data_IF_573268958241
#
_entry.id   IF_573268958241
#
_cell.length_a   1.000
_cell.length_b   1.000
_cell.length_c   1.000
_cell.angle_alpha   90.00
_cell.angle_beta   90.00
_cell.angle_gamma   90.00
#
_symmetry.space_group_name_H-M   'P 1'
#
loop_
_entity.id
_entity.type
_entity.pdbx_description
1 polymer ?
#
# COMPACT_ATOMS: atom_id res chain seq x y z
N UNK A 1 15.48 4.46 -8.93
CA UNK A 1 15.14 5.02 -7.47
C UNK A 1 16.59 5.33 -6.77
N UNK A 2 16.80 6.08 -5.98
CA UNK A 2 17.81 6.54 -4.74
C UNK A 2 17.86 5.90 -3.74
N UNK A 3 17.93 4.92 -3.41
CA UNK A 3 17.85 3.89 -2.49
C UNK A 3 18.29 4.42 -0.83
N UNK A 4 19.23 5.43 -1.29
CA UNK A 4 19.58 6.43 -0.06
C UNK A 4 18.91 7.43 0.84
N UNK A 5 17.52 7.59 -0.32
CA UNK A 5 16.60 8.51 0.44
C UNK A 5 15.20 7.42 0.98
N UNK A 6 15.34 6.25 1.24
CA UNK A 6 14.68 5.50 1.21
C UNK A 6 14.15 4.86 2.92
N UNK A 7 13.26 5.57 3.63
CA UNK A 7 13.18 5.49 5.28
C UNK A 7 12.12 3.81 5.58
N UNK A 8 11.11 3.37 4.61
CA UNK A 8 10.65 2.05 4.49
C UNK A 8 10.18 1.70 3.57
N UNK A 9 10.13 0.18 3.48
CA UNK A 9 9.89 -0.71 2.36
C UNK A 9 8.94 -1.76 2.97
N UNK A 10 7.97 -1.76 1.93
CA UNK A 10 6.61 -3.01 1.69
C UNK A 10 7.02 -3.90 0.80
N UNK A 11 6.46 -4.66 1.15
CA UNK A 11 6.90 -6.47 1.39
C UNK A 11 5.51 -7.23 0.44
N UNK A 12 5.47 -7.85 -0.31
CA UNK A 12 4.28 -8.53 -1.46
C UNK A 12 3.88 -9.46 -0.16
N UNK A 13 2.77 -9.75 0.42
CA UNK A 13 2.01 -10.25 1.32
C UNK A 13 0.91 -11.76 0.34
N UNK A 14 1.44 -12.90 0.67
CA UNK A 14 0.01 -13.76 0.37
C UNK A 14 0.43 -14.73 1.25
N UNK A 15 -0.55 -15.39 1.38
CA UNK A 15 -1.37 -16.87 2.32
C UNK A 15 -0.59 -17.82 1.69
N UNK A 16 -0.65 -18.68 2.43
CA UNK A 16 0.43 -20.20 2.68
C UNK A 16 -0.35 -20.65 0.83
N UNK A 17 -1.70 -20.36 0.87
CA UNK A 17 -2.50 -20.82 -0.74
C UNK A 17 -2.11 -19.86 -1.77
N UNK A 18 -1.19 -19.30 -1.42
CA UNK A 18 -0.32 -18.67 -3.20
C UNK A 18 -1.76 -17.33 -3.41
N UNK A 19 -2.72 -16.65 -2.33
CA UNK A 19 -3.58 -15.80 -2.79
C UNK A 19 -2.96 -14.67 -2.18
N UNK A 20 -2.57 -13.32 -3.31
CA UNK A 20 -1.81 -12.14 -2.55
C UNK A 20 -3.37 -11.44 -2.04
N UNK A 21 -2.76 -10.89 -0.90
CA UNK A 21 -2.95 -9.68 -0.39
C UNK A 21 -3.66 -8.43 -1.13
N UNK A 22 -4.33 -8.10 -1.34
CA UNK A 22 -5.14 -6.99 -2.18
C UNK A 22 -4.51 -5.50 -1.63
N UNK A 23 -4.35 -5.42 -0.14
CA UNK A 23 -4.09 -4.63 0.53
C UNK A 23 -2.53 -4.36 1.09
N UNK A 24 -1.84 -4.15 0.31
CA UNK A 24 0.03 -4.41 0.61
C UNK A 24 -0.03 -3.22 0.79
N UNK A 25 -0.28 -2.08 0.30
CA UNK A 25 -0.11 -0.77 -0.10
C UNK A 25 -1.22 0.45 -0.29
N UNK A 26 -0.65 1.34 0.15
CA UNK A 26 -2.04 2.60 -0.66
C UNK A 26 -1.18 3.66 -0.48
N UNK A 27 -1.84 4.61 -0.93
CA UNK A 27 -2.00 6.01 -1.94
C UNK A 27 -2.28 7.35 -0.67
N UNK A 28 -1.83 8.25 -0.66
CA UNK A 28 -2.76 9.40 -0.04
C UNK A 28 -3.84 10.11 -0.97
N UNK A 29 -5.12 9.96 -0.14
CA UNK A 29 -6.50 10.60 -1.68
C UNK A 29 -5.55 11.55 -2.28
N UNK A 30 -4.56 12.71 -2.52
CA UNK A 30 -4.28 13.48 -3.41
C UNK A 30 -3.94 13.09 -4.67
N UNK A 31 -3.47 11.84 -4.89
CA UNK A 31 -3.01 11.38 -6.09
C UNK A 31 -4.01 10.74 -7.01
N UNK A 32 -3.66 12.35 -8.02
CA UNK A 32 -4.61 12.24 -9.33
C UNK A 32 -4.96 11.07 -10.07
N UNK A 33 -3.20 10.18 -9.82
CA UNK A 33 -3.47 8.66 -10.57
C UNK A 33 -4.98 7.91 -10.04
N UNK A 34 -4.94 7.99 -8.71
CA UNK A 34 -6.40 7.00 -8.26
C UNK A 34 -7.30 7.68 -8.33
N UNK A 35 -7.79 9.45 -8.52
CA UNK A 35 -9.16 9.55 -9.17
C UNK A 35 -9.67 9.62 -9.89
N UNK A 36 -8.24 9.34 -11.33
CA UNK A 36 -8.64 8.96 -12.74
C UNK A 36 -8.41 7.43 -13.05
N UNK A 37 -8.46 6.68 -11.55
CA UNK A 37 -9.28 5.17 -11.76
C UNK A 37 -10.10 5.28 -11.68
N UNK A 38 -10.77 5.83 -10.18
CA UNK A 38 -12.05 6.21 -9.94
C UNK A 38 -13.22 5.75 -11.24
N UNK A 39 -12.66 7.43 -11.50
CA UNK A 39 -13.09 8.04 -12.41
C UNK A 39 -13.46 6.98 -14.28
N UNK A 40 -12.45 6.26 -14.04
CA UNK A 40 -12.38 5.66 -15.55
C UNK A 40 -13.07 4.28 -15.03
N UNK A 41 -12.98 3.85 -14.02
CA UNK A 41 -14.55 2.67 -13.09
C UNK A 41 -15.47 3.09 -12.83
N UNK A 42 -16.22 4.43 -12.90
CA UNK A 42 -17.01 4.72 -12.70
C UNK A 42 -17.60 5.23 -13.92
N UNK A 43 -17.52 5.58 -14.96
CA UNK A 43 -17.33 5.90 -17.23
C UNK A 43 -17.81 4.03 -17.41
N UNK A 44 -16.95 2.94 -17.03
CA UNK A 44 -16.71 1.58 -17.46
C UNK A 44 -18.49 0.73 -16.61
N UNK A 45 -18.90 1.75 -15.93
CA UNK A 45 -20.06 0.95 -15.26
C UNK A 45 -20.97 1.44 -15.29
N UNK A 46 -21.06 3.06 -16.05
CA UNK A 46 -22.14 3.63 -16.77
C UNK A 46 -22.38 3.17 -18.07
N UNK A 47 -21.68 2.57 -18.83
CA UNK A 47 -21.33 1.83 -20.32
C UNK A 47 -20.72 0.48 -20.79
N UNK A 48 -21.50 -0.36 -19.64
CA UNK A 48 -21.40 -1.52 -19.46
C UNK A 48 -21.18 -2.51 -20.55
N UNK A 49 -21.94 -2.41 -22.02
CA UNK A 49 -21.88 -2.75 -23.00
C UNK A 49 -20.62 -2.34 -24.28
N UNK A 50 -19.99 -1.52 -23.94
CA UNK A 50 -18.56 -1.14 -24.12
C UNK A 50 -17.45 -1.85 -24.48
N UNK A 51 -17.05 -3.27 -24.07
CA UNK A 51 -16.30 -3.98 -24.42
C UNK A 51 -14.85 -3.32 -24.44
N UNK A 52 -14.58 -1.84 -25.37
CA UNK A 52 -13.35 -1.48 -25.45
C UNK A 52 -13.28 -0.65 -24.31
N UNK A 53 -14.06 -0.17 -23.64
CA UNK A 53 -14.10 0.55 -22.07
C UNK A 53 -13.75 -0.02 -20.87
N UNK A 54 -14.43 -1.32 -20.65
CA UNK A 54 -14.28 -2.45 -19.52
C UNK A 54 -12.64 -2.50 -19.89
N UNK A 55 -12.18 -3.04 -20.95
CA UNK A 55 -10.64 -3.40 -21.43
C UNK A 55 -9.70 -2.58 -21.44
N UNK A 56 -10.04 -0.62 -21.41
CA UNK A 56 -9.46 0.17 -21.06
C UNK A 56 -9.62 0.79 -19.57
N UNK A 57 -10.26 0.66 -18.80
CA UNK A 57 -10.86 0.38 -17.38
C UNK A 57 -9.74 -0.93 -16.88
N UNK A 58 -10.20 -2.18 -17.30
CA UNK A 58 -9.01 -3.21 -16.87
C UNK A 58 -7.31 -3.09 -16.88
N UNK A 59 -7.18 -2.53 -18.44
CA UNK A 59 -5.45 -2.20 -18.63
C UNK A 59 -5.03 -1.13 -17.66
N UNK A 60 -5.87 -0.22 -17.16
CA UNK A 60 -5.78 0.97 -16.28
C UNK A 60 -5.19 0.62 -15.34
N UNK A 61 -6.64 -0.37 -14.69
CA UNK A 61 -6.21 -0.84 -13.78
C UNK A 61 -5.28 -2.03 -12.74
N UNK A 62 -4.89 -2.99 -14.05
CA UNK A 62 -3.97 -3.76 -13.99
C UNK A 62 -2.70 -3.24 -13.98
N UNK A 63 -2.45 -2.34 -15.15
CA UNK A 63 -0.69 -1.73 -15.29
C UNK A 63 -0.87 -0.73 -14.17
N UNK A 64 -1.76 -0.14 -12.95
CA UNK A 64 -1.64 0.30 -11.71
C UNK A 64 -1.19 -0.72 -10.80
N UNK A 65 -1.01 -2.20 -10.76
CA UNK A 65 -0.76 -3.25 -10.26
C UNK A 65 0.25 -3.95 -10.89
N UNK A 66 0.95 -3.50 -11.68
CA UNK A 66 1.81 -4.28 -12.05
C UNK A 66 3.33 -4.66 -11.47
N UNK A 67 2.58 -5.35 -10.63
CA UNK A 67 3.88 -5.81 -9.47
C UNK A 67 5.31 -6.84 -10.00
N UNK A 68 5.81 -5.63 -11.08
CA UNK A 68 7.29 -6.78 -11.15
C UNK A 68 8.37 -5.64 -11.01
N UNK A 69 8.22 -4.26 -10.49
CA UNK A 69 8.90 -3.42 -10.08
C UNK A 69 8.84 -2.43 -9.14
N UNK A 70 9.78 -2.17 -8.07
CA UNK A 70 9.72 -1.45 -6.78
C UNK A 70 9.34 -0.31 -7.17
N UNK A 71 7.92 0.08 -6.47
CA UNK A 71 7.05 1.52 -6.78
C UNK A 71 7.53 2.41 -5.05
N UNK A 72 7.38 3.77 -5.68
CA UNK A 72 7.21 4.61 -4.31
C UNK A 72 5.63 4.77 -4.07
N UNK A 73 5.41 4.91 -2.81
CA UNK A 73 4.23 4.79 -2.44
C UNK A 73 4.13 5.74 -0.91
N UNK A 74 2.51 5.85 -0.55
CA UNK A 74 2.86 6.97 0.86
C UNK A 74 2.31 6.10 2.16
N UNK A 75 1.92 4.82 1.82
CA UNK A 75 1.43 4.39 2.95
C UNK A 75 1.79 2.72 2.63
N UNK A 76 2.27 1.80 3.47
CA UNK A 76 2.59 0.21 3.41
C UNK A 76 1.95 -0.38 4.25
N UNK A 77 0.90 -1.33 4.21
CA UNK A 77 0.09 -1.94 5.15
C UNK A 77 0.45 -2.96 5.85
N UNK A 78 -0.01 -2.69 7.24
CA UNK A 78 0.88 -3.57 8.59
C UNK A 78 0.24 -4.71 8.54
N UNK A 79 1.14 -5.16 7.77
CA UNK A 79 1.66 -7.33 8.02
C UNK A 79 2.89 -7.27 7.84
N UNK A 80 3.91 -6.65 7.28
CA UNK A 80 5.00 -6.66 7.55
C UNK A 80 6.23 -5.33 6.99
N UNK A 81 6.55 -4.66 7.73
CA UNK A 81 7.53 -3.21 7.59
C UNK A 81 8.32 -3.20 8.04
N UNK A 82 9.48 -2.83 7.03
CA UNK A 82 11.00 -2.44 6.63
C UNK A 82 11.02 -1.10 7.09
N UNK A 83 12.10 -0.69 7.86
CA UNK A 83 12.40 0.66 8.48
C UNK A 83 13.55 0.67 8.70
N UNK A 84 14.28 1.72 7.87
CA UNK A 84 15.73 2.17 8.21
C UNK A 84 16.15 2.38 10.15
N UNK A 85 16.31 1.87 10.78
CA UNK A 85 16.62 1.91 12.04
C UNK A 85 17.24 3.06 12.19
N UNK A 86 17.96 4.06 11.73
CA UNK A 86 18.55 5.72 12.37
C UNK A 86 17.06 6.54 11.81
N UNK A 87 16.55 6.84 10.99
CA UNK A 87 15.21 7.05 10.36
C UNK A 87 13.77 6.65 11.64
N UNK A 88 13.80 5.65 11.87
CA UNK A 88 12.77 5.16 13.13
C UNK A 88 13.46 6.16 14.16
N UNK A 89 14.43 5.82 14.58
CA UNK A 89 14.78 6.68 15.88
C UNK A 89 14.64 7.82 15.79
N UNK A 90 15.23 8.81 14.96
CA UNK A 90 14.85 9.94 14.42
C UNK A 90 13.45 10.46 14.51
N UNK A 91 12.37 9.67 14.35
CA UNK A 91 11.23 9.94 14.19
C UNK A 91 10.37 9.63 15.42
N UNK A 92 11.22 8.54 15.89
CA UNK A 92 10.88 8.67 18.20
C UNK A 92 9.81 7.55 17.81
N UNK A 93 9.84 6.53 16.63
CA UNK A 93 9.35 4.99 16.55
C UNK A 93 8.20 5.21 15.97
N UNK A 94 6.78 4.53 16.68
CA UNK A 94 5.50 4.39 16.94
C UNK A 94 5.13 5.02 17.49
N UNK A 95 4.01 5.73 17.40
CA UNK A 95 3.16 7.55 18.44
C UNK A 95 2.28 5.74 19.62
N UNK A 96 2.61 5.63 20.94
CA UNK A 96 2.27 5.26 21.30
C UNK A 96 0.82 5.31 21.61
N UNK A 97 0.07 6.45 21.39
CA UNK A 97 -0.68 6.77 21.66
C UNK A 97 -2.12 5.54 20.31
N UNK A 98 -1.72 4.69 19.17
CA UNK A 98 -2.04 4.13 18.52
C UNK A 98 -1.65 2.85 19.43
N UNK A 99 -2.57 2.09 19.97
CA UNK A 99 -2.86 1.51 20.75
C UNK A 99 -2.70 -0.12 20.03
N UNK A 100 -3.57 0.07 18.99
CA UNK A 100 -3.88 -0.89 17.81
C UNK A 100 -4.24 -0.02 16.57
N UNK A 101 -3.90 -0.48 15.47
CA UNK A 101 -4.12 0.16 14.61
C UNK A 101 -4.18 1.43 13.93
N UNK A 102 -3.28 2.29 12.65
CA UNK A 102 -2.88 3.47 12.54
C UNK A 102 -1.52 3.49 12.71
N UNK A 103 -1.33 2.83 13.19
CA UNK A 103 0.65 3.21 14.28
C UNK A 103 1.33 3.47 12.88
N UNK A 104 1.06 2.12 11.94
CA UNK A 104 1.87 2.70 10.82
C UNK A 104 1.59 3.65 9.54
N UNK A 105 0.70 3.93 9.51
CA UNK A 105 -0.01 5.15 8.82
C UNK A 105 0.48 6.03 9.48
N UNK A 106 0.64 6.49 10.62
CA UNK A 106 1.36 7.36 11.13
C UNK A 106 2.58 7.71 10.77
N UNK A 107 3.13 6.57 10.98
CA UNK A 107 4.69 6.46 10.88
C UNK A 107 4.73 6.58 9.44
N UNK A 108 4.04 5.82 8.69
CA UNK A 108 3.80 6.46 6.83
C UNK A 108 4.11 7.99 6.77
N UNK A 109 2.88 8.40 7.37
CA UNK A 109 2.67 10.09 7.09
C UNK A 109 3.93 10.84 7.41
N UNK A 110 4.44 10.19 9.08
CA UNK A 110 5.58 11.06 9.43
C UNK A 110 7.41 11.19 8.77
N UNK A 111 6.95 9.57 8.42
CA UNK A 111 8.26 9.54 7.11
C UNK A 111 8.27 10.35 6.00
N UNK A 112 7.17 10.60 5.31
CA UNK A 112 6.90 11.35 4.22
C UNK A 112 6.82 13.14 4.40
N UNK A 113 6.64 13.24 5.79
CA UNK A 113 6.72 14.83 6.21
C UNK A 113 8.46 15.43 6.58
N UNK A 114 9.23 14.27 6.71
CA UNK A 114 10.39 14.26 6.92
C UNK A 114 10.93 14.67 5.71
N UNK A 115 10.15 14.34 4.67
CA UNK A 115 11.18 14.25 3.06
C UNK A 115 11.48 12.88 2.26
N UNK A 116 11.64 11.39 3.11
CA UNK A 116 12.29 9.93 2.99
C UNK A 116 11.04 9.54 2.32
N UNK A 117 11.38 8.63 1.61
CA UNK A 117 10.70 8.37 0.51
C UNK A 117 10.42 6.25 0.99
N UNK A 118 9.29 6.55 0.96
CA UNK A 118 8.74 4.73 0.82
C UNK A 118 8.78 4.19 -0.39
N UNK A 119 9.19 2.54 -0.27
CA UNK A 119 8.94 2.06 -1.09
C UNK A 119 8.34 0.66 -0.65
N UNK A 120 7.67 -0.08 -2.24
CA UNK A 120 6.85 -1.09 -2.19
C UNK A 120 7.72 -1.86 -2.74
N UNK A 121 8.04 -3.24 -2.42
CA UNK A 121 8.91 -3.92 -3.40
C UNK A 121 8.60 -5.55 -3.99
N UNK A 122 7.73 -5.92 -4.95
CA UNK A 122 7.12 -7.06 -5.07
C UNK A 122 8.00 -8.29 -5.08
N UNK A 123 9.43 -8.33 -5.00
CA UNK A 123 9.93 -9.10 -5.14
C UNK A 123 10.15 -9.48 -3.79
N UNK A 124 10.21 -8.83 -2.84
CA UNK A 124 9.97 -9.36 -1.35
C UNK A 124 8.87 -9.82 -1.28
N UNK A 125 9.08 -11.08 -0.71
CA UNK A 125 7.88 -11.92 -0.53
C UNK A 125 7.72 -11.97 1.06
N UNK A 126 6.44 -12.38 1.94
CA UNK A 126 6.42 -12.62 3.04
C UNK A 126 5.09 -13.37 3.11
N UNK A 127 5.23 -14.44 3.43
CA UNK A 127 3.90 -15.55 4.10
C UNK A 127 3.16 -15.18 5.20
N UNK A 128 2.20 -14.63 4.95
CA UNK A 128 1.16 -14.62 6.03
C UNK A 128 0.47 -15.58 6.52
N UNK A 129 0.71 -16.54 7.50
CA UNK A 129 -0.40 -17.56 8.10
C UNK A 129 -1.10 -17.09 9.40
N UNK A 130 -2.69 -16.88 8.60
CA UNK A 130 -3.52 -16.73 8.91
C UNK A 130 -3.71 -15.06 9.44
N UNK A 131 -4.70 -14.41 8.58
CA UNK A 131 -5.29 -12.97 8.99
C UNK A 131 -6.59 -13.30 9.90
N UNK A 132 -6.13 -13.43 11.57
CA UNK A 132 -7.40 -13.36 12.37
C UNK A 132 -8.08 -12.08 12.11
N UNK A 133 -9.37 -11.98 11.62
CA UNK A 133 -9.80 -10.16 12.32
C UNK A 133 -10.39 -11.07 13.82
N UNK A 134 -10.06 -10.40 14.62
CA UNK A 134 -11.13 -10.30 16.23
C UNK A 134 -12.08 -10.28 15.77
N UNK A 135 -13.28 -11.02 15.20
CA UNK A 135 -14.71 -10.90 15.14
C UNK A 135 -15.48 -10.31 16.49
N UNK A 136 -14.96 -9.91 17.82
CA UNK A 136 -15.37 -9.94 18.85
C UNK A 136 -14.76 -8.52 19.56
N UNK A 137 -14.61 -7.31 18.40
CA UNK A 137 -14.58 -6.14 19.41
C UNK A 137 -15.55 -5.96 19.64
N UNK A 138 -16.66 -6.07 20.57
CA UNK A 138 -18.08 -5.08 21.36
C UNK A 138 -17.33 -4.73 22.21
N UNK A 139 -17.75 -3.24 21.71
CA UNK A 139 -17.36 -1.80 22.99
C UNK A 139 -18.75 -1.78 23.21
#
# INVERSE_FOLDING_TARGET
MNEKNTAALGVKLYTPNGKILPWDFEYFPNNFRESAGYLIGFFANLYPNYVSIKKIASNFILHYYDFQASIKVDLVVEGCFIVNTKIFNELRGFDEKFWMFFEGSDLCYRIAKAGYDILYDPNINVIVQDGHTHTNIFI
#
